data_IF_958815589018
#
_entry.id   IF_958815589018
#
_cell.length_a   1.000
_cell.length_b   1.000
_cell.length_c   1.000
_cell.angle_alpha   90.00
_cell.angle_beta   90.00
_cell.angle_gamma   90.00
#
_symmetry.space_group_name_H-M   'P 1'
#
loop_
_entity.id
_entity.type
_entity.pdbx_description
1 polymer ?
#
# COMPACT_ATOMS: atom_id res chain seq x y z
N UNK A 1 4.74 -1.68 -9.62
CA UNK A 1 5.60 -2.20 -8.82
C UNK A 1 5.19 -2.08 -7.71
N UNK A 2 4.67 -2.89 -6.62
CA UNK A 2 4.09 -2.17 -5.47
C UNK A 2 5.29 -2.06 -4.29
N UNK A 3 5.78 -0.86 -3.80
CA UNK A 3 6.86 -0.64 -3.40
C UNK A 3 6.73 -1.08 -1.66
N UNK A 4 5.43 -1.48 -1.46
CA UNK A 4 5.28 -2.13 0.00
C UNK A 4 5.34 -1.06 1.13
N UNK A 5 5.27 -0.20 0.93
CA UNK A 5 5.23 1.25 1.54
C UNK A 5 3.65 2.05 1.47
N UNK A 6 3.36 2.34 2.51
CA UNK A 6 2.04 3.14 2.87
C UNK A 6 2.18 4.69 2.80
N UNK A 7 1.13 5.79 2.94
CA UNK A 7 1.10 6.78 3.66
C UNK A 7 -0.23 7.14 4.59
N UNK A 8 -0.20 7.10 6.14
CA UNK A 8 -0.92 7.14 6.28
C UNK A 8 -1.17 8.44 7.59
N UNK A 9 -2.38 9.17 7.15
CA UNK A 9 -2.60 10.49 7.53
C UNK A 9 -3.62 10.64 8.78
N UNK A 10 -3.64 11.84 9.53
CA UNK A 10 -4.98 11.53 10.62
C UNK A 10 -4.65 12.92 11.20
N UNK A 11 -5.75 13.49 11.99
CA UNK A 11 -5.93 14.63 12.71
C UNK A 11 -6.64 14.83 13.85
N UNK A 12 -6.07 15.41 15.32
CA UNK A 12 -6.64 15.72 16.44
C UNK A 12 -7.76 16.49 16.00
N UNK A 13 -8.72 15.80 16.00
CA UNK A 13 -10.18 16.52 16.09
C UNK A 13 -10.92 16.66 17.28
N UNK A 14 -11.69 17.61 17.91
CA UNK A 14 -13.41 17.64 19.40
C UNK A 14 -14.20 17.78 19.15
N UNK A 15 -14.59 16.99 19.92
CA UNK A 15 -16.35 16.48 19.89
C UNK A 15 -17.24 17.05 19.44
N UNK A 16 -16.67 18.56 19.28
CA UNK A 16 -17.64 19.31 18.79
C UNK A 16 -18.74 19.42 17.69
N UNK A 17 -19.50 19.26 18.30
CA UNK A 17 -21.36 18.80 17.50
C UNK A 17 -21.71 20.15 16.84
N UNK A 18 -21.03 21.33 17.75
CA UNK A 18 -21.48 22.95 17.54
C UNK A 18 -21.15 22.98 16.49
N UNK A 19 -19.82 22.96 16.03
CA UNK A 19 -19.19 23.89 14.80
C UNK A 19 -19.14 23.01 13.67
N UNK A 20 -20.46 22.40 13.34
CA UNK A 20 -21.45 21.51 12.43
C UNK A 20 -22.02 22.09 11.13
N UNK A 21 -21.87 23.64 11.81
CA UNK A 21 -22.40 24.23 10.57
C UNK A 21 -21.56 24.86 9.81
N UNK A 22 -21.95 24.31 8.59
CA UNK A 22 -21.63 24.67 7.21
C UNK A 22 -20.03 24.64 6.52
N UNK A 23 -19.36 23.89 6.59
CA UNK A 23 -17.67 24.09 5.66
C UNK A 23 -18.04 22.47 5.01
N UNK A 24 -18.52 22.83 3.43
CA UNK A 24 -18.59 22.09 2.65
C UNK A 24 -16.54 21.97 2.37
N UNK A 25 -16.08 21.26 3.07
CA UNK A 25 -15.00 21.00 2.87
C UNK A 25 -14.61 20.13 1.85
N UNK A 26 -13.84 20.00 0.66
CA UNK A 26 -13.80 19.32 -0.37
C UNK A 26 -12.78 18.06 0.16
N UNK A 27 -14.04 16.82 0.03
CA UNK A 27 -12.99 16.13 0.47
C UNK A 27 -11.94 15.39 -0.29
N UNK A 28 -10.67 15.24 -0.11
CA UNK A 28 -9.52 15.02 -0.98
C UNK A 28 -8.63 13.77 -0.01
N UNK A 29 -8.36 13.15 -0.66
CA UNK A 29 -7.52 12.03 -0.46
C UNK A 29 -6.23 12.27 0.16
N UNK A 30 -6.22 13.66 -0.13
CA UNK A 30 -4.88 14.77 0.33
C UNK A 30 -5.22 15.24 1.23
N UNK A 31 -6.31 15.42 1.78
CA UNK A 31 -6.36 16.03 3.36
C UNK A 31 -7.46 14.99 3.80
N UNK A 32 -6.95 14.52 5.02
CA UNK A 32 -7.59 13.89 6.10
C UNK A 32 -8.90 14.39 6.31
N UNK A 33 -9.63 13.76 6.41
CA UNK A 33 -11.17 14.32 6.88
C UNK A 33 -11.21 14.81 8.35
N UNK A 34 -11.55 16.28 8.57
CA UNK A 34 -11.38 16.74 9.75
C UNK A 34 -12.24 16.77 11.04
N UNK A 35 -13.33 16.31 9.83
CA UNK A 35 -15.22 16.33 10.23
C UNK A 35 -15.84 14.31 9.85
N UNK A 36 -16.86 14.68 11.17
CA UNK A 36 -17.42 13.22 10.73
C UNK A 36 -17.01 11.68 11.14
N UNK A 37 -15.66 11.95 12.00
CA UNK A 37 -15.59 10.93 13.17
C UNK A 37 -15.48 11.56 14.88
N UNK A 38 -15.75 10.32 15.74
CA UNK A 38 -15.88 10.69 16.56
C UNK A 38 -14.10 11.30 17.64
N UNK A 39 -14.47 12.05 18.61
CA UNK A 39 -13.18 12.60 18.85
C UNK A 39 -12.48 11.42 19.40
N UNK A 40 -10.84 11.68 18.63
CA UNK A 40 -9.78 10.83 19.23
C UNK A 40 -9.39 11.04 20.75
N UNK A 41 -9.70 9.94 21.18
CA UNK A 41 -9.48 9.81 22.72
C UNK A 41 -8.14 8.98 23.26
N UNK A 42 -7.23 8.06 22.52
CA UNK A 42 -6.17 7.37 22.56
C UNK A 42 -5.32 8.17 22.23
N UNK A 43 -4.48 7.90 22.58
CA UNK A 43 -2.81 8.59 21.50
C UNK A 43 -2.30 7.49 21.07
N UNK A 44 -2.76 6.28 20.74
CA UNK A 44 -2.34 5.27 20.40
C UNK A 44 -3.27 5.10 18.62
N UNK A 45 -2.12 5.10 17.95
CA UNK A 45 -2.82 4.27 16.66
C UNK A 45 -2.66 2.91 15.97
N UNK A 46 -3.07 2.04 16.10
CA UNK A 46 -3.34 0.66 15.96
C UNK A 46 -3.41 0.55 14.36
N UNK A 47 -2.37 -0.14 13.67
CA UNK A 47 -2.32 -0.35 11.90
C UNK A 47 -2.45 -1.56 12.48
N UNK A 48 -3.13 -2.80 11.37
CA UNK A 48 -2.75 -3.63 10.98
C UNK A 48 -2.00 -3.89 10.01
N UNK A 49 -0.63 -4.49 10.59
CA UNK A 49 0.34 -4.98 9.05
C UNK A 49 0.50 -6.23 9.41
N UNK A 50 -0.30 -7.56 8.35
CA UNK A 50 -0.06 -8.84 8.18
C UNK A 50 1.57 -9.14 8.54
N UNK A 51 1.47 -10.52 9.05
CA UNK A 51 2.77 -11.20 9.11
C UNK A 51 3.53 -11.64 7.84
N UNK A 52 2.28 -11.88 6.75
CA UNK A 52 3.35 -12.32 5.34
C UNK A 52 4.41 -10.68 5.04
N UNK A 53 3.27 -10.01 5.45
CA UNK A 53 4.55 -8.99 4.63
C UNK A 53 5.87 -8.48 5.39
N UNK A 54 6.08 -9.10 6.81
CA UNK A 54 6.67 -8.44 7.49
C UNK A 54 7.80 -9.35 7.90
N UNK A 55 7.38 -11.04 7.94
CA UNK A 55 8.03 -11.68 8.54
C UNK A 55 9.64 -11.83 7.67
N UNK A 56 10.68 -11.77 7.98
CA UNK A 56 12.10 -11.76 7.87
C UNK A 56 12.36 -10.26 7.02
N UNK A 57 11.59 -9.39 7.65
CA UNK A 57 11.55 -7.19 7.00
C UNK A 57 11.55 -7.21 8.75
N UNK A 58 12.22 -5.79 8.88
CA UNK A 58 12.13 -4.73 9.31
C UNK A 58 10.87 -3.96 8.92
N UNK A 59 10.16 -3.54 9.65
CA UNK A 59 8.87 -1.81 9.41
C UNK A 59 9.89 -1.14 10.06
N UNK A 60 9.99 -0.39 8.82
CA UNK A 60 10.43 1.56 9.20
C UNK A 60 9.65 2.28 8.66
N UNK A 61 9.50 3.24 10.25
CA UNK A 61 8.34 4.00 10.16
C UNK A 61 9.00 5.35 10.32
N UNK A 62 8.46 6.64 9.17
CA UNK A 62 9.31 7.73 8.99
C UNK A 62 8.15 8.94 9.09
N UNK A 63 8.75 10.39 9.76
CA UNK A 63 7.55 11.52 9.79
C UNK A 63 7.10 11.08 11.06
N UNK A 64 7.72 10.79 11.75
CA UNK A 64 7.28 11.15 13.37
C UNK A 64 7.91 12.13 14.02
N UNK A 65 6.81 12.59 15.01
CA UNK A 65 7.73 13.97 15.44
C UNK A 65 8.64 13.67 16.62
N UNK A 66 8.77 14.80 17.07
CA UNK A 66 10.39 14.63 18.15
C UNK A 66 8.86 14.03 19.40
N UNK A 67 9.09 12.96 19.99
CA UNK A 67 8.77 12.08 21.31
C UNK A 67 7.89 11.36 20.89
N UNK A 68 7.25 11.39 19.29
CA UNK A 68 6.35 9.83 19.31
C UNK A 68 7.41 9.10 19.04
N UNK A 69 6.49 7.74 19.72
CA UNK A 69 7.08 6.25 19.46
C UNK A 69 6.32 5.19 18.59
N UNK A 70 7.12 4.34 17.93
CA UNK A 70 6.48 3.15 16.96
C UNK A 70 7.02 1.78 17.64
N UNK A 71 5.93 0.84 17.61
CA UNK A 71 6.66 -0.30 18.10
C UNK A 71 5.58 -1.28 17.03
N UNK A 72 6.25 -2.33 16.44
CA UNK A 72 5.85 -3.34 15.38
C UNK A 72 5.77 -4.53 16.28
N UNK A 73 4.63 -5.43 16.64
CA UNK A 73 4.54 -6.36 17.18
C UNK A 73 3.46 -7.14 16.16
N UNK A 74 4.56 -8.49 16.30
CA UNK A 74 4.56 -9.61 14.93
C UNK A 74 3.46 -10.96 15.13
N UNK A 75 3.12 -11.06 16.73
CA UNK A 75 2.19 -11.85 17.38
C UNK A 75 0.69 -11.25 17.28
N UNK A 76 0.98 -9.61 17.09
CA UNK A 76 -0.91 -9.34 17.23
C UNK A 76 -1.23 -9.03 15.71
N UNK A 77 -0.06 -8.57 14.63
CA UNK A 77 0.25 -8.23 13.30
C UNK A 77 -0.26 -6.87 13.14
N UNK A 78 -0.21 -5.74 13.80
CA UNK A 78 -0.60 -4.67 14.46
C UNK A 78 1.12 -3.79 14.80
N UNK A 79 0.84 -2.80 13.97
CA UNK A 79 2.05 -1.68 14.17
C UNK A 79 1.30 -0.43 15.32
N UNK A 80 1.77 -0.07 16.35
CA UNK A 80 1.66 0.76 17.30
C UNK A 80 2.34 1.70 17.19
N UNK A 81 1.67 3.27 16.76
CA UNK A 81 2.27 4.79 17.03
C UNK A 81 1.74 5.39 18.26
N UNK A 82 2.59 6.17 19.02
CA UNK A 82 1.95 6.85 19.84
C UNK A 82 2.17 8.15 19.99
N UNK A 83 1.89 9.01 20.02
CA UNK A 83 1.78 10.58 19.68
C UNK A 83 1.44 11.11 20.21
N UNK A 84 2.23 11.34 21.16
CA UNK A 84 2.14 12.60 22.86
C UNK A 84 1.17 13.88 22.43
N UNK A 85 1.45 14.10 21.30
CA UNK A 85 0.79 15.90 20.52
C UNK A 85 -0.39 15.79 20.51
N UNK A 86 -0.92 16.44 21.36
CA UNK A 86 -2.32 16.28 21.59
C UNK A 86 -3.19 17.60 20.64
N UNK A 87 -2.39 18.53 20.18
CA UNK A 87 -2.82 20.24 19.99
C UNK A 87 -4.03 19.71 19.17
N UNK A 88 -5.03 20.93 18.70
CA UNK A 88 -6.37 21.00 18.08
C UNK A 88 -5.55 20.85 16.61
N UNK A 89 -6.29 20.14 15.79
CA UNK A 89 -6.24 20.61 14.11
C UNK A 89 -4.59 20.16 13.67
N UNK A 90 -3.54 19.42 14.69
CA UNK A 90 -2.54 18.63 14.38
C UNK A 90 -3.17 17.47 13.59
N UNK A 91 -1.97 17.75 12.68
CA UNK A 91 -1.92 16.71 11.59
C UNK A 91 -0.71 15.90 11.87
N UNK A 92 -0.98 14.39 11.85
CA UNK A 92 -0.10 13.40 11.97
C UNK A 92 -0.14 12.81 10.37
N UNK A 93 1.53 12.63 10.03
CA UNK A 93 1.72 11.86 8.66
C UNK A 93 2.88 10.81 8.75
N UNK A 94 2.49 9.91 8.94
CA UNK A 94 3.60 9.10 8.72
C UNK A 94 3.59 7.96 7.19
N UNK A 95 5.07 7.68 6.92
CA UNK A 95 5.26 6.38 5.81
C UNK A 95 5.92 5.32 6.74
N UNK A 96 4.98 4.25 6.20
CA UNK A 96 5.82 2.67 6.50
C UNK A 96 5.88 2.30 5.53
N UNK A 97 6.85 1.83 5.63
CA UNK A 97 7.48 1.16 4.77
C UNK A 97 8.30 -0.90 5.30
N UNK A 98 8.76 -1.37 4.28
CA UNK A 98 9.74 -2.64 4.91
C UNK A 98 11.20 -2.63 4.11
N UNK A 99 11.77 -3.20 5.51
CA UNK A 99 13.27 -3.48 4.92
C UNK A 99 13.72 -4.79 5.21
N UNK A 100 14.02 -5.67 4.33
CA UNK A 100 14.29 -5.36 2.57
C UNK A 100 12.87 -5.32 2.28
N UNK A 101 12.80 -4.55 0.57
CA UNK A 101 11.83 -3.99 0.27
C UNK A 101 10.56 -5.10 -0.23
N UNK A 102 9.63 -4.87 -0.21
CA UNK A 102 8.66 -6.01 -0.83
C UNK A 102 9.27 -6.64 -2.64
N UNK A 103 8.83 -7.63 -2.47
CA UNK A 103 9.76 -8.07 -4.04
C UNK A 103 8.32 -8.49 -4.96
N UNK A 104 8.32 -7.84 -5.97
CA UNK A 104 7.07 -8.20 -6.75
C UNK A 104 6.52 -9.28 -7.06
N UNK A 105 5.79 -9.97 -6.78
CA UNK A 105 4.74 -10.97 -6.29
C UNK A 105 4.75 -11.80 -7.72
N UNK A 106 4.45 -10.67 -8.81
CA UNK A 106 4.31 -11.37 -10.18
C UNK A 106 5.37 -10.28 -11.09
N UNK A 107 6.49 -11.21 -11.79
CA UNK A 107 6.59 -10.12 -12.78
C UNK A 107 5.46 -10.24 -14.27
N UNK A 108 4.77 -9.20 -14.70
CA UNK A 108 4.74 -9.02 -15.45
C UNK A 108 4.70 -9.56 -16.66
N UNK A 109 4.44 -11.33 -17.05
CA UNK A 109 5.13 -11.68 -18.00
C UNK A 109 4.15 -11.27 -19.87
N UNK A 110 5.14 -11.26 -20.60
CA UNK A 110 4.42 -10.62 -21.86
C UNK A 110 4.47 -11.69 -22.76
N UNK A 111 3.18 -12.20 -23.94
CA UNK A 111 2.97 -12.87 -24.69
C UNK A 111 3.74 -13.57 -25.03
N UNK A 112 4.73 -12.73 -25.75
CA UNK A 112 5.79 -13.13 -26.86
C UNK A 112 6.63 -14.32 -25.97
N UNK A 113 7.10 -13.59 -24.25
CA UNK A 113 7.93 -14.63 -23.79
C UNK A 113 7.34 -15.78 -22.92
N UNK A 114 6.33 -15.98 -23.15
CA UNK A 114 5.44 -17.03 -22.10
C UNK A 114 5.10 -17.87 -23.58
N UNK A 115 4.40 -17.47 -24.29
CA UNK A 115 4.16 -18.03 -25.42
C UNK A 115 4.86 -17.90 -27.11
N UNK A 116 5.97 -17.91 -27.40
CA UNK A 116 6.49 -17.40 -28.49
C UNK A 116 7.14 -18.28 -28.90
N UNK A 117 7.54 -19.28 -28.03
CA UNK A 117 7.89 -20.87 -28.39
C UNK A 117 7.33 -21.24 -29.11
N UNK A 118 5.84 -22.03 -28.47
CA UNK A 118 4.72 -22.48 -28.73
C UNK A 118 4.44 -21.79 -29.77
N UNK A 119 4.34 -20.22 -30.06
CA UNK A 119 3.89 -19.73 -31.33
C UNK A 119 4.66 -20.25 -32.79
N UNK A 120 5.90 -19.96 -32.30
CA UNK A 120 7.10 -20.08 -33.47
C UNK A 120 6.87 -21.44 -33.81
N UNK A 121 6.84 -23.16 -32.71
CA UNK A 121 6.54 -23.94 -33.40
C UNK A 121 5.64 -24.31 -34.03
N UNK A 122 4.45 -23.42 -34.00
CA UNK A 122 3.01 -23.73 -34.51
C UNK A 122 2.99 -23.22 -35.99
N UNK A 123 4.21 -22.20 -36.32
CA UNK A 123 3.92 -20.98 -37.18
C UNK A 123 5.33 -22.29 -38.18
N UNK A 124 6.10 -23.27 -37.83
CA UNK A 124 7.24 -23.92 -38.53
C UNK A 124 6.21 -25.00 -38.81
N UNK A 125 5.90 -25.78 -38.23
CA UNK A 125 4.77 -26.96 -38.76
C UNK A 125 4.03 -26.71 -39.54
N UNK A 126 3.07 -25.64 -39.72
CA UNK A 126 2.31 -25.13 -41.00
C UNK A 126 3.70 -24.83 -42.06
N UNK A 127 3.91 -24.13 -42.21
CA UNK A 127 4.91 -23.77 -43.01
C UNK A 127 5.95 -24.89 -44.02
N UNK A 128 5.95 -25.83 -43.03
CA UNK A 128 6.56 -27.16 -43.24
C UNK A 128 5.21 -28.23 -44.15
N UNK A 129 3.99 -28.22 -43.84
CA UNK A 129 3.21 -28.41 -44.25
C UNK A 129 2.55 -28.34 -45.92
N UNK A 130 2.60 -26.46 -45.74
CA UNK A 130 2.67 -26.43 -47.07
C UNK A 130 4.03 -26.51 -48.09
N UNK A 131 4.49 -26.08 -47.60
CA UNK A 131 5.85 -26.72 -48.58
C UNK A 131 5.92 -28.17 -48.77
N UNK A 132 5.12 -28.82 -48.14
CA UNK A 132 5.36 -30.23 -48.83
C UNK A 132 4.20 -30.49 -49.62
N UNK A 133 3.11 -30.23 -49.04
CA UNK A 133 1.87 -29.51 -49.96
C UNK A 133 2.55 -29.00 -51.87
N UNK A 134 3.21 -27.94 -51.62
CA UNK A 134 3.67 -27.64 -52.67
C UNK A 134 4.36 -28.41 -53.57
N UNK A 135 5.29 -29.10 -53.03
CA UNK A 135 6.18 -30.03 -53.59
C UNK A 135 5.53 -31.23 -54.34
N UNK A 136 4.37 -31.95 -53.80
CA UNK A 136 3.63 -33.18 -53.55
C UNK A 136 2.75 -33.19 -54.59
N UNK A 137 2.41 -31.79 -55.11
CA UNK A 137 1.21 -31.49 -56.24
C UNK A 137 1.43 -30.61 -57.09
#
# INVERSE_FOLDING_TARGET
MNTGAFTYTWVNSTTNHASQTHLKEKKSVFKPPSTGHPALTSLETEIFLPSQLTHGRKVVVKGLDPGDKHRYDESRQTLFIVCPDTSLDKVHSIVVSLDPPLAPAFAVNDCWGEFGGTITSILVAIAAIELAYFFLH
#
